data_IF_013052729290
#
_entry.id   IF_013052729290
#
_cell.length_a   1.000
_cell.length_b   1.000
_cell.length_c   1.000
_cell.angle_alpha   90.00
_cell.angle_beta   90.00
_cell.angle_gamma   90.00
#
_symmetry.space_group_name_H-M   'P 1'
#
loop_
_entity.id
_entity.type
_entity.pdbx_description
1 polymer ?
#
# COMPACT_ATOMS: atom_id res chain seq x y z
N UNK A 1 35.24 12.08 20.12
CA UNK A 1 34.34 12.60 20.32
C UNK A 1 32.70 12.10 19.39
N UNK A 2 32.41 10.86 19.29
CA UNK A 2 31.26 10.99 18.95
C UNK A 2 29.74 11.23 19.05
N UNK A 3 29.48 12.70 18.82
CA UNK A 3 28.50 12.71 18.53
C UNK A 3 27.57 12.01 16.86
N UNK A 4 26.49 11.01 17.44
CA UNK A 4 25.79 10.32 16.30
C UNK A 4 24.90 11.51 15.88
N UNK A 5 24.99 11.84 14.90
CA UNK A 5 24.14 13.06 14.58
C UNK A 5 23.10 12.38 14.35
N UNK A 6 21.91 13.30 15.09
CA UNK A 6 20.56 12.77 14.90
C UNK A 6 19.80 12.39 14.08
N UNK A 7 19.96 12.71 12.79
CA UNK A 7 19.86 12.34 11.07
C UNK A 7 19.89 10.36 11.02
N UNK A 8 21.11 10.32 11.69
CA UNK A 8 21.55 8.40 11.84
C UNK A 8 20.80 7.60 12.45
N UNK A 9 20.81 8.50 13.70
CA UNK A 9 19.52 7.63 14.46
C UNK A 9 18.23 7.75 14.00
N UNK A 10 17.75 8.61 13.63
CA UNK A 10 16.23 8.43 13.01
C UNK A 10 16.93 7.77 12.23
N UNK A 11 17.30 7.44 10.96
CA UNK A 11 17.45 6.55 9.94
C UNK A 11 17.50 4.83 10.78
N UNK A 12 18.23 4.60 11.55
CA UNK A 12 18.54 3.69 12.39
C UNK A 12 17.18 2.72 12.80
N UNK A 13 16.00 3.93 13.05
CA UNK A 13 14.88 3.43 13.63
C UNK A 13 13.93 3.58 12.95
N UNK A 14 13.96 3.94 11.76
CA UNK A 14 13.27 3.98 10.56
C UNK A 14 13.29 2.46 9.71
N UNK A 15 14.68 2.40 9.71
CA UNK A 15 15.00 0.81 9.05
C UNK A 15 14.64 -0.44 10.17
N UNK A 16 14.24 0.27 11.57
CA UNK A 16 13.65 -1.14 12.35
C UNK A 16 12.17 -0.89 12.37
N UNK A 17 11.55 -0.18 11.67
CA UNK A 17 10.19 -0.07 11.31
C UNK A 17 10.17 -0.95 10.50
N UNK A 18 10.98 -1.10 9.57
CA UNK A 18 10.72 -1.87 8.05
C UNK A 18 11.26 -3.06 8.14
N UNK A 19 11.54 -3.88 9.68
CA UNK A 19 11.53 -5.25 9.66
C UNK A 19 9.80 -5.87 10.50
N UNK A 20 9.55 -4.75 10.75
CA UNK A 20 7.56 -5.24 10.91
C UNK A 20 6.97 -5.67 9.52
N UNK A 21 7.58 -5.11 8.37
CA UNK A 21 7.15 -5.79 6.71
C UNK A 21 7.25 -7.17 6.84
N UNK A 22 9.38 -7.97 7.36
CA UNK A 22 9.26 -8.73 7.10
C UNK A 22 8.75 -9.74 7.88
N UNK A 23 7.79 -9.65 8.93
CA UNK A 23 7.40 -10.50 9.37
C UNK A 23 6.56 -11.82 8.81
N UNK A 24 6.31 -12.59 8.74
CA UNK A 24 5.57 -13.72 8.50
C UNK A 24 4.20 -13.33 9.02
N UNK A 25 3.51 -13.18 10.20
CA UNK A 25 2.58 -13.14 10.64
C UNK A 25 2.12 -12.01 11.17
N UNK A 26 0.68 -11.64 10.88
CA UNK A 26 0.79 -10.41 11.42
C UNK A 26 0.38 -9.95 12.77
N UNK A 27 0.05 -10.92 13.44
CA UNK A 27 0.74 -11.07 15.11
C UNK A 27 2.41 -10.83 15.60
N UNK A 28 3.35 -11.39 14.82
CA UNK A 28 4.49 -11.02 15.09
C UNK A 28 4.90 -9.42 14.24
N UNK A 29 4.33 -9.13 13.54
CA UNK A 29 4.48 -7.84 12.68
C UNK A 29 3.87 -6.71 13.78
N UNK A 30 2.64 -7.04 14.50
CA UNK A 30 2.30 -6.02 15.35
C UNK A 30 3.11 -5.77 16.67
N UNK A 31 3.90 -6.88 17.43
CA UNK A 31 4.83 -6.99 17.79
C UNK A 31 6.12 -6.00 17.76
N UNK A 32 6.11 -6.50 16.49
CA UNK A 32 7.92 -6.08 16.16
C UNK A 32 7.39 -4.30 16.04
N UNK A 33 6.01 -3.91 15.63
CA UNK A 33 6.08 -2.48 15.25
C UNK A 33 5.86 -1.94 16.55
N UNK A 34 5.24 -2.27 17.53
CA UNK A 34 4.82 -1.79 19.14
C UNK A 34 6.46 -1.79 19.77
N UNK A 35 7.15 -2.29 19.48
CA UNK A 35 8.57 -2.38 20.36
C UNK A 35 9.82 -1.59 19.85
N UNK A 36 9.10 -1.07 18.56
CA UNK A 36 10.29 -0.10 17.85
C UNK A 36 9.48 1.11 18.08
N UNK A 37 8.44 1.19 18.40
CA UNK A 37 7.33 2.60 18.58
C UNK A 37 8.15 2.70 20.19
N UNK A 38 8.02 1.56 21.04
CA UNK A 38 7.83 1.98 22.56
C UNK A 38 9.72 2.12 22.39
N UNK A 39 10.68 2.09 21.85
CA UNK A 39 11.95 2.44 21.69
C UNK A 39 12.03 3.42 21.35
N UNK A 40 11.36 4.51 20.45
CA UNK A 40 11.26 6.01 19.92
C UNK A 40 10.77 6.22 20.68
N UNK A 41 9.72 6.40 21.76
CA UNK A 41 8.70 7.06 22.60
C UNK A 41 9.23 7.82 23.54
N UNK A 42 10.44 7.28 23.95
CA UNK A 42 11.53 8.19 25.23
C UNK A 42 11.96 9.38 24.08
N UNK A 43 12.37 9.32 22.60
CA UNK A 43 12.91 9.95 22.54
C UNK A 43 12.02 11.05 21.50
N UNK A 44 10.88 11.02 20.93
CA UNK A 44 10.28 11.49 19.95
C UNK A 44 8.99 10.85 20.41
N UNK A 45 8.15 11.52 21.34
CA UNK A 45 6.55 11.22 22.01
C UNK A 45 5.90 11.19 20.92
N UNK A 46 5.76 11.88 20.03
CA UNK A 46 4.83 12.37 18.81
C UNK A 46 4.86 11.70 17.68
N UNK A 47 6.17 11.15 17.35
CA UNK A 47 6.13 9.91 16.46
C UNK A 47 5.95 8.62 17.09
N UNK A 48 6.10 8.30 18.02
CA UNK A 48 5.47 6.94 18.63
C UNK A 48 4.07 7.30 18.65
N UNK A 49 3.13 8.18 19.19
CA UNK A 49 1.94 7.83 18.79
C UNK A 49 1.59 8.27 17.36
N UNK A 50 2.22 8.87 16.37
CA UNK A 50 1.58 8.60 15.46
C UNK A 50 1.97 6.93 14.89
N UNK A 51 2.61 6.48 15.61
CA UNK A 51 2.87 4.84 15.21
C UNK A 51 1.89 4.19 15.46
N UNK A 52 1.27 4.24 17.07
CA UNK A 52 0.27 3.83 17.64
C UNK A 52 -0.76 3.73 16.27
N UNK A 53 -1.09 4.83 16.05
CA UNK A 53 -2.32 5.11 15.42
C UNK A 53 -2.22 4.45 13.94
N UNK A 54 -0.99 4.34 13.57
CA UNK A 54 -1.02 4.28 12.36
C UNK A 54 -0.87 2.72 11.63
N UNK A 55 -0.53 1.79 13.08
CA UNK A 55 -0.14 0.31 13.16
C UNK A 55 -1.93 -0.26 12.61
N UNK A 56 -3.04 -0.37 13.05
CA UNK A 56 -3.72 -0.69 12.47
C UNK A 56 -4.12 -0.73 10.68
N UNK A 57 -3.85 0.60 10.00
CA UNK A 57 -3.82 0.83 8.93
C UNK A 57 -2.75 0.32 7.74
N UNK A 58 -1.40 0.29 9.01
CA UNK A 58 -0.08 0.04 8.19
C UNK A 58 0.33 -1.19 7.62
N UNK A 59 -0.29 -2.04 8.53
CA UNK A 59 -0.39 -3.25 9.21
C UNK A 59 -2.04 -4.29 8.08
N UNK A 60 -2.93 -3.11 7.57
CA UNK A 60 -3.94 -3.77 7.59
C UNK A 60 -3.93 -5.26 6.34
N UNK A 61 -2.73 -5.03 5.38
CA UNK A 61 -2.24 -6.21 4.00
C UNK A 61 -1.53 -7.36 4.46
N UNK A 62 -1.21 -7.35 5.72
CA UNK A 62 -0.72 -8.03 6.37
C UNK A 62 -1.80 -9.84 6.71
N UNK A 63 -3.22 -9.40 6.73
CA UNK A 63 -4.11 -10.20 6.74
C UNK A 63 -4.68 -10.84 5.51
N UNK A 64 -3.59 -10.63 4.32
CA UNK A 64 -4.10 -11.04 3.28
C UNK A 64 -3.15 -12.40 2.48
N UNK A 65 -3.16 -12.89 1.89
CA UNK A 65 -2.01 -14.40 1.79
C UNK A 65 -0.99 -13.67 1.49
N UNK A 66 0.40 -14.58 1.67
CA UNK A 66 1.70 -13.86 1.65
C UNK A 66 2.14 -13.23 -0.35
N UNK A 67 1.61 -14.51 -0.59
CA UNK A 67 1.73 -14.00 -2.19
C UNK A 67 1.27 -12.74 -2.61
N UNK A 68 0.29 -12.09 -2.30
CA UNK A 68 -0.09 -10.46 -2.24
C UNK A 68 0.85 -9.45 -1.32
N UNK A 69 1.38 -9.95 -0.15
CA UNK A 69 1.62 -8.78 0.51
C UNK A 69 2.66 -8.11 -0.15
N UNK A 70 3.78 -8.58 -0.52
CA UNK A 70 4.60 -8.05 -1.89
C UNK A 70 4.09 -6.97 -2.95
N UNK A 71 3.01 -6.92 -2.95
CA UNK A 71 2.45 -5.97 -3.76
C UNK A 71 1.38 -5.04 -3.25
N UNK A 72 0.84 -5.46 -2.12
CA UNK A 72 -0.02 -4.75 -1.33
C UNK A 72 0.52 -3.61 -0.43
N UNK A 73 2.13 -3.96 0.37
CA UNK A 73 2.88 -2.93 0.76
C UNK A 73 2.98 -2.00 0.56
N UNK A 74 3.26 -1.42 -1.08
CA UNK A 74 3.35 -0.01 -1.50
C UNK A 74 2.29 0.34 -2.41
N UNK A 75 2.01 1.39 -2.12
CA UNK A 75 1.10 2.30 -3.03
C UNK A 75 1.72 3.09 -4.26
N UNK A 76 3.21 2.67 -4.39
CA UNK A 76 3.74 2.74 -6.11
C UNK A 76 3.18 2.52 -7.11
N UNK A 77 2.25 1.70 -7.25
CA UNK A 77 1.55 1.36 -8.92
C UNK A 77 0.33 2.34 -8.77
N UNK A 78 -0.50 2.48 -7.65
CA UNK A 78 -1.30 3.72 -7.78
C UNK A 78 -0.99 4.97 -7.68
N UNK A 79 -0.06 5.57 -7.44
CA UNK A 79 1.07 6.51 -7.48
C UNK A 79 1.39 6.89 -8.68
N UNK A 80 1.62 6.02 -9.64
CA UNK A 80 2.08 5.88 -10.96
C UNK A 80 1.00 6.26 -11.70
N UNK A 81 0.00 5.40 -11.82
CA UNK A 81 -1.66 5.75 -12.36
C UNK A 81 -2.00 6.97 -11.98
N UNK A 82 -1.92 7.58 -10.94
CA UNK A 82 -2.43 8.66 -10.29
C UNK A 82 -1.45 10.00 -11.43
N UNK A 83 -0.32 9.69 -11.11
CA UNK A 83 0.62 10.48 -12.15
C UNK A 83 0.00 10.47 -13.70
N UNK A 84 0.25 9.18 -14.39
CA UNK A 84 -0.45 9.15 -15.64
C UNK A 84 -1.50 10.20 -15.77
N UNK A 85 -2.58 10.11 -15.10
CA UNK A 85 -3.91 10.24 -15.36
C UNK A 85 -3.67 11.51 -15.07
N UNK A 86 -3.14 12.39 -14.29
CA UNK A 86 -2.60 13.64 -14.12
C UNK A 86 -1.58 14.39 -15.17
N UNK A 87 -1.04 14.01 -15.53
CA UNK A 87 0.00 13.84 -17.01
C UNK A 87 -0.94 14.44 -18.10
N UNK A 88 -1.76 13.40 -18.11
CA UNK A 88 -2.74 12.98 -19.56
C UNK A 88 -3.99 14.10 -19.57
N UNK A 89 -4.81 14.67 -18.33
CA UNK A 89 -5.53 15.20 -18.05
C UNK A 89 -4.71 16.79 -18.23
N UNK A 90 -3.93 17.18 -18.16
CA UNK A 90 -2.95 18.47 -17.74
C UNK A 90 -2.76 18.97 -19.18
N UNK A 91 -2.86 17.99 -20.04
CA UNK A 91 -2.57 18.40 -21.78
C UNK A 91 -3.63 18.47 -22.05
N UNK A 92 -4.45 17.84 -21.59
CA UNK A 92 -5.73 18.36 -22.30
C UNK A 92 -6.38 19.99 -22.02
N UNK A 93 -6.16 19.92 -20.57
CA UNK A 93 -6.33 21.07 -20.02
C UNK A 93 -7.22 21.96 -19.13
N UNK A 94 -9.06 21.82 -20.76
CA UNK A 94 -9.82 22.31 -19.82
C UNK A 94 -11.24 21.19 -20.85
N UNK A 95 -12.13 20.78 -20.04
CA UNK A 95 -12.80 19.80 -20.00
C UNK A 95 -14.19 20.06 -20.33
N UNK A 96 -14.99 20.04 -22.15
CA UNK A 96 -15.99 21.04 -21.62
C UNK A 96 -17.44 20.00 -21.08
N UNK A 97 -17.43 19.11 -20.74
CA UNK A 97 -18.49 18.17 -19.43
C UNK A 97 -17.71 16.81 -18.75
N UNK A 98 -18.35 16.64 -17.81
CA UNK A 98 -17.90 15.95 -16.75
C UNK A 98 -17.97 14.02 -17.64
N UNK A 99 -18.44 14.12 -18.67
CA UNK A 99 -18.18 12.78 -19.10
C UNK A 99 -17.35 12.80 -20.10
N UNK A 100 -16.45 13.92 -20.42
CA UNK A 100 -15.14 14.09 -21.25
C UNK A 100 -13.92 13.40 -20.23
N UNK A 101 -14.23 14.08 -18.92
CA UNK A 101 -13.61 13.27 -17.92
C UNK A 101 -13.21 11.75 -17.81
N UNK A 102 -14.82 11.43 -17.50
CA UNK A 102 -15.11 10.07 -17.37
C UNK A 102 -14.18 9.27 -18.75
N UNK A 103 -14.74 9.70 -19.87
CA UNK A 103 -14.42 8.88 -21.07
C UNK A 103 -12.25 8.60 -20.88
N UNK A 104 -11.58 10.03 -20.86
CA UNK A 104 -10.43 10.16 -20.70
C UNK A 104 -10.07 9.19 -19.91
N UNK A 105 -10.37 9.19 -17.95
CA UNK A 105 -9.66 8.71 -17.08
C UNK A 105 -10.38 6.80 -17.42
N UNK A 106 -11.80 6.90 -18.29
CA UNK A 106 -11.84 5.15 -18.42
C UNK A 106 -11.15 4.60 -19.27
N UNK A 107 -10.71 5.16 -20.24
CA UNK A 107 -9.47 4.80 -21.44
C UNK A 107 -7.98 4.49 -20.97
N UNK A 108 -7.85 5.21 -19.76
CA UNK A 108 -6.44 4.96 -19.22
C UNK A 108 -6.67 4.16 -18.35
N UNK A 109 -7.67 3.56 -17.55
CA UNK A 109 -7.70 2.60 -16.78
C UNK A 109 -7.87 1.42 -17.16
N UNK A 110 -8.44 1.20 -18.80
CA UNK A 110 -8.46 0.22 -19.58
C UNK A 110 -7.38 -0.09 -20.01
N UNK A 111 -6.41 0.64 -20.50
CA UNK A 111 -4.86 0.52 -20.96
C UNK A 111 -4.15 -0.20 -20.19
N UNK A 112 -4.09 0.80 -19.04
CA UNK A 112 -3.74 -0.14 -17.64
C UNK A 112 -4.27 -1.31 -17.31
N UNK A 113 -5.20 -1.79 -17.21
CA UNK A 113 -5.34 -2.84 -17.18
C UNK A 113 -4.89 -3.85 -17.85
N UNK A 114 -5.43 -3.41 -19.55
CA UNK A 114 -4.59 -4.76 -20.37
C UNK A 114 -3.33 -4.74 -19.89
N UNK A 115 -2.58 -3.44 -20.13
CA UNK A 115 -1.23 -3.79 -19.47
C UNK A 115 -0.62 -4.80 -18.23
N UNK A 116 -1.55 -4.68 -17.32
CA UNK A 116 -0.95 -5.48 -16.50
C UNK A 116 -1.46 -7.25 -16.59
N UNK A 117 -2.58 -7.21 -17.03
CA UNK A 117 -2.99 -8.35 -17.77
C UNK A 117 -1.91 -9.26 -18.33
N UNK A 118 -1.33 -8.56 -19.37
CA UNK A 118 -0.13 -8.99 -20.12
C UNK A 118 1.36 -9.31 -19.68
N UNK A 119 1.39 -8.67 -18.21
CA UNK A 119 3.06 -8.83 -17.63
C UNK A 119 3.20 -10.20 -16.38
N UNK A 120 4.59 -10.60 -17.08
CA UNK A 120 4.74 -11.92 -16.65
C UNK A 120 4.37 -12.18 -15.10
N UNK A 121 4.15 -11.06 -14.45
CA UNK A 121 4.25 -11.10 -12.81
C UNK A 121 2.40 -10.09 -12.77
N UNK A 122 1.73 -11.00 -13.08
CA UNK A 122 0.19 -10.86 -12.69
C UNK A 122 0.15 -10.16 -11.42
N UNK A 123 -0.97 -8.90 -11.43
CA UNK A 123 -0.97 -8.28 -10.46
C UNK A 123 -1.31 -9.55 -9.25
N UNK A 124 -2.68 -9.95 -9.20
CA UNK A 124 -3.03 -10.47 -8.74
C UNK A 124 -4.00 -11.77 -9.41
N UNK A 125 -4.25 -13.16 -9.33
CA UNK A 125 -4.84 -14.25 -10.02
C UNK A 125 -6.30 -14.26 -9.23
N UNK A 126 -7.30 -14.34 -10.16
CA UNK A 126 -8.00 -14.96 -9.57
C UNK A 126 -8.73 -16.16 -8.45
N UNK A 127 -7.62 -16.81 -9.42
CA UNK A 127 -7.77 -18.12 -7.80
C UNK A 127 -6.71 -17.42 -6.45
N UNK A 128 -5.92 -16.86 -6.55
CA UNK A 128 -5.93 -16.29 -5.06
C UNK A 128 -6.47 -15.10 -4.63
N UNK A 129 -7.62 -14.60 -5.35
CA UNK A 129 -8.38 -13.71 -4.92
C UNK A 129 -9.35 -14.12 -3.84
N UNK A 130 -9.57 -15.55 -4.55
CA UNK A 130 -10.95 -16.23 -4.12
C UNK A 130 -10.36 -16.64 -2.40
N UNK A 131 -9.83 -16.72 -2.41
CA UNK A 131 -9.59 -17.39 -1.22
C UNK A 131 -9.22 -16.01 -0.38
N UNK A 132 -9.90 -14.77 -0.66
CA UNK A 132 -9.96 -13.80 0.58
C UNK A 132 -11.63 -13.82 0.96
N UNK A 133 -12.19 -14.62 0.29
CA UNK A 133 -13.69 -14.11 0.67
C UNK A 133 -14.35 -14.54 2.36
N UNK A 134 -13.58 -15.47 2.84
CA UNK A 134 -13.95 -15.57 4.25
C UNK A 134 -14.70 -14.21 5.06
N UNK A 135 -14.42 -13.19 4.14
CA UNK A 135 -15.41 -11.58 5.22
C UNK A 135 -16.29 -11.60 4.79
N UNK A 136 -17.97 -11.79 5.44
CA UNK A 136 -18.83 -11.46 5.08
C UNK A 136 -19.33 -10.49 4.87
N UNK A 137 -18.33 -9.42 5.02
CA UNK A 137 -18.26 -7.86 4.67
C UNK A 137 -17.79 -7.54 3.28
N UNK A 138 -17.19 -8.68 2.31
CA UNK A 138 -16.83 -8.35 1.33
C UNK A 138 -17.20 -9.89 0.53
N UNK A 139 -18.55 -10.43 0.44
CA UNK A 139 -19.27 -10.53 -0.68
C UNK A 139 -18.58 -10.14 -1.80
N UNK A 140 -17.82 -10.89 -2.69
CA UNK A 140 -17.36 -10.40 -4.13
C UNK A 140 -19.06 -11.28 -4.99
N UNK A 141 -19.28 -10.62 -5.55
CA UNK A 141 -20.49 -11.08 -6.65
C UNK A 141 -20.51 -12.36 -6.81
N UNK A 142 -20.67 -14.10 -6.81
CA UNK A 142 -21.08 -15.42 -7.18
C UNK A 142 -20.34 -15.03 -9.18
N UNK A 143 -19.27 -14.71 -9.77
CA UNK A 143 -18.75 -15.41 -11.14
C UNK A 143 -19.51 -15.99 -11.60
N UNK A 144 -20.84 -15.49 -12.13
CA UNK A 144 -21.65 -16.69 -12.85
C UNK A 144 -21.16 -17.07 -14.16
N UNK A 145 -20.57 -18.43 -13.99
CA UNK A 145 -20.16 -19.48 -14.89
C UNK A 145 -21.08 -19.07 -16.06
#
# INVERSE_FOLDING_TARGET
LHSTNPIERLNGEIKRIATAFAQETAQAASLQWRAVADQIRPKVPKLAAILDDAEPNVLAYMTFPKEHRAKLHSTNPIERLNGEIKRRTDVVGIFPDDDAIIRLVGALLLEQNDEWAVQRARYMTLESVGQLSDDPLISLPAVAR
#
